data_IF_456729517430
#
_entry.id   IF_456729517430
#
_cell.length_a   1.000
_cell.length_b   1.000
_cell.length_c   1.000
_cell.angle_alpha   90.00
_cell.angle_beta   90.00
_cell.angle_gamma   90.00
#
_symmetry.space_group_name_H-M   'P 1'
#
loop_
_entity.id
_entity.type
_entity.pdbx_description
1 polymer ?
#
# COMPACT_ATOMS: atom_id res chain seq x y z
N UNK A 1 -21.32 -6.23 22.77
CA UNK A 1 -20.64 -6.09 22.41
C UNK A 1 -20.21 -5.24 21.17
N UNK A 2 -20.34 -3.57 21.71
CA UNK A 2 -20.84 -2.71 20.76
C UNK A 2 -19.95 -1.49 21.32
N UNK A 3 -19.00 -1.29 21.65
CA UNK A 3 -17.44 -0.03 21.83
C UNK A 3 -17.42 0.93 20.72
N UNK A 4 -18.03 1.63 20.59
CA UNK A 4 -17.59 2.73 19.29
C UNK A 4 -16.24 3.35 19.93
N UNK A 5 -15.36 2.99 18.97
CA UNK A 5 -13.62 3.45 19.46
C UNK A 5 -13.97 5.32 18.59
N UNK A 6 -13.56 5.82 19.42
CA UNK A 6 -13.43 6.93 18.60
C UNK A 6 -12.34 7.40 17.94
N UNK A 7 -12.15 7.25 16.58
CA UNK A 7 -11.47 7.27 15.77
C UNK A 7 -10.15 8.34 16.32
N UNK A 8 -9.16 8.57 16.88
CA UNK A 8 -8.35 9.61 17.36
C UNK A 8 -7.75 9.54 15.57
N UNK A 9 -7.95 10.96 15.14
CA UNK A 9 -6.81 11.35 14.09
C UNK A 9 -5.99 12.48 14.27
N UNK A 10 -5.07 12.18 14.15
CA UNK A 10 -3.45 12.96 14.59
C UNK A 10 -3.59 14.17 14.15
N UNK A 11 -3.65 15.70 14.99
CA UNK A 11 -3.58 17.08 14.86
C UNK A 11 -2.48 17.39 13.77
N UNK A 12 -1.47 16.83 13.31
CA UNK A 12 -0.58 16.89 12.88
C UNK A 12 -1.12 17.25 10.84
N UNK A 13 0.05 17.74 10.28
CA UNK A 13 -0.21 18.19 8.73
C UNK A 13 -0.73 17.06 7.61
N UNK A 14 -0.78 15.93 8.31
CA UNK A 14 -0.88 14.46 7.81
C UNK A 14 0.35 14.18 6.98
N UNK A 15 1.60 14.85 6.56
CA UNK A 15 2.68 14.52 5.88
C UNK A 15 3.75 13.26 6.79
N UNK A 16 3.83 12.88 5.98
CA UNK A 16 5.36 12.63 6.70
C UNK A 16 6.60 12.54 5.85
N UNK A 17 7.62 12.75 6.42
CA UNK A 17 8.55 13.65 5.94
C UNK A 17 9.64 12.07 6.29
N UNK A 18 10.74 12.00 5.36
CA UNK A 18 11.70 10.74 5.82
C UNK A 18 12.75 11.01 5.29
N UNK A 19 13.88 11.04 6.16
CA UNK A 19 15.63 10.95 6.04
C UNK A 19 15.98 9.58 5.54
N UNK A 20 16.96 9.67 4.81
CA UNK A 20 17.76 8.41 4.34
C UNK A 20 18.78 8.81 4.99
N UNK A 21 19.27 8.06 6.42
CA UNK A 21 20.73 7.67 6.19
C UNK A 21 21.39 6.53 6.23
N UNK A 22 22.41 6.79 5.65
CA UNK A 22 22.98 5.83 4.57
C UNK A 22 23.35 4.48 5.02
N UNK A 23 23.17 4.27 6.30
CA UNK A 23 22.99 2.88 7.03
C UNK A 23 21.37 2.31 7.69
N UNK A 24 20.32 1.50 7.16
CA UNK A 24 19.53 0.82 7.23
C UNK A 24 18.07 0.52 6.72
N UNK A 25 18.13 -0.51 5.70
CA UNK A 25 16.46 -0.95 4.94
C UNK A 25 16.46 -0.71 6.64
N UNK A 26 15.24 0.16 6.59
CA UNK A 26 13.89 0.21 7.59
C UNK A 26 12.48 -0.46 6.77
N UNK A 27 12.22 -1.57 7.18
CA UNK A 27 11.11 -2.35 6.54
C UNK A 27 10.20 -1.75 6.39
N UNK A 28 9.44 -0.77 7.61
CA UNK A 28 8.25 -0.47 7.97
C UNK A 28 8.22 0.94 6.93
N UNK A 29 9.42 2.00 7.88
CA UNK A 29 9.54 3.27 6.94
C UNK A 29 10.02 3.07 5.33
N UNK A 30 10.35 1.82 4.87
CA UNK A 30 10.53 1.53 3.65
C UNK A 30 9.25 1.51 2.35
N UNK A 31 8.74 0.85 3.49
CA UNK A 31 7.17 0.92 3.39
C UNK A 31 6.12 1.51 2.69
N UNK A 32 6.42 2.97 3.43
CA UNK A 32 5.69 4.57 3.33
C UNK A 32 6.40 4.76 1.80
N UNK A 33 7.66 5.08 2.00
CA UNK A 33 8.21 5.50 0.75
C UNK A 33 7.64 4.56 -0.63
N UNK A 34 7.52 3.55 -0.79
CA UNK A 34 7.44 2.42 -1.83
C UNK A 34 5.90 2.69 -1.86
N UNK A 35 5.12 3.06 -0.64
CA UNK A 35 3.61 3.02 -1.14
C UNK A 35 3.49 4.88 -2.14
N UNK A 36 4.16 5.36 -1.33
CA UNK A 36 4.37 6.94 -2.51
C UNK A 36 4.71 7.02 -3.49
N UNK A 37 5.90 5.63 -4.06
CA UNK A 37 6.03 5.76 -5.52
C UNK A 37 5.26 4.88 -6.19
N UNK A 38 4.56 3.83 -5.48
CA UNK A 38 3.07 3.18 -6.09
C UNK A 38 2.39 4.17 -6.68
N UNK A 39 2.08 4.45 -5.71
CA UNK A 39 0.85 5.92 -5.82
C UNK A 39 0.54 7.10 -6.97
N UNK A 40 2.22 7.40 -6.87
CA UNK A 40 2.72 8.92 -7.81
C UNK A 40 3.24 8.16 -9.36
N UNK A 41 3.67 7.30 -8.94
CA UNK A 41 4.11 6.27 -10.75
C UNK A 41 3.13 5.79 -11.51
N UNK A 42 1.72 5.81 -11.14
CA UNK A 42 0.62 4.99 -11.82
C UNK A 42 0.58 3.49 -12.24
N UNK A 43 1.97 2.96 -11.47
CA UNK A 43 2.34 1.65 -11.49
C UNK A 43 1.20 0.81 -11.56
N UNK A 44 0.51 0.60 -10.75
CA UNK A 44 -0.71 -0.30 -10.10
C UNK A 44 -1.68 0.20 -11.09
N UNK A 45 -1.95 1.16 -11.77
CA UNK A 45 -3.22 1.49 -12.51
C UNK A 45 -2.48 0.84 -14.03
N UNK A 46 -1.46 0.87 -14.60
CA UNK A 46 -1.07 0.67 -15.56
C UNK A 46 -0.89 -0.73 -15.59
N UNK A 47 -0.59 -1.65 -14.53
CA UNK A 47 -0.74 -2.98 -14.37
C UNK A 47 -2.30 -3.43 -14.52
N UNK A 48 -3.28 -2.82 -13.61
CA UNK A 48 -4.49 -2.73 -14.04
C UNK A 48 -4.98 -3.52 -15.34
N UNK A 49 -4.70 -2.27 -16.31
CA UNK A 49 -5.25 -2.34 -17.92
C UNK A 49 -4.74 -3.27 -18.58
N UNK A 50 -3.60 -3.49 -18.17
CA UNK A 50 -2.32 -4.93 -19.06
C UNK A 50 -2.80 -5.69 -18.37
N UNK A 51 -2.85 -6.44 -17.54
CA UNK A 51 -2.90 -7.47 -17.00
C UNK A 51 -4.76 -7.99 -16.84
N UNK A 52 -4.89 -9.32 -17.51
CA UNK A 52 -6.13 -10.18 -17.32
C UNK A 52 -6.27 -10.63 -16.18
N UNK A 53 -7.32 -10.59 -15.64
CA UNK A 53 -7.58 -11.22 -14.12
C UNK A 53 -8.57 -12.44 -14.79
N UNK A 54 -7.85 -14.00 -14.44
CA UNK A 54 -8.07 -14.70 -14.75
C UNK A 54 -9.19 -15.29 -13.86
N UNK A 55 -9.68 -14.79 -12.50
CA UNK A 55 -10.13 -15.04 -11.26
C UNK A 55 -11.87 -15.12 -12.17
N UNK A 56 -12.71 -16.18 -11.30
CA UNK A 56 -14.33 -16.08 -11.61
C UNK A 56 -14.81 -14.70 -11.19
N UNK A 57 -15.68 -13.83 -12.18
CA UNK A 57 -15.78 -12.05 -11.65
C UNK A 57 -16.99 -12.73 -10.13
N UNK A 58 -17.38 -13.46 -9.83
CA UNK A 58 -18.37 -13.40 -8.96
C UNK A 58 -17.78 -13.59 -7.55
N UNK A 59 -16.79 -13.65 -7.40
CA UNK A 59 -15.72 -14.66 -6.68
C UNK A 59 -14.80 -13.55 -6.16
N UNK A 60 -14.66 -12.87 -6.88
CA UNK A 60 -13.87 -11.00 -6.49
C UNK A 60 -14.41 -10.09 -5.36
N UNK A 61 -14.01 -9.80 -4.15
CA UNK A 61 -13.83 -9.17 -3.62
C UNK A 61 -12.92 -8.15 -3.09
N UNK A 62 -11.63 -8.17 -3.93
CA UNK A 62 -10.79 -7.02 -3.91
C UNK A 62 -10.45 -7.25 -5.07
N UNK A 63 -10.27 -5.96 -6.07
CA UNK A 63 -9.62 -6.00 -7.47
C UNK A 63 -8.52 -6.49 -7.28
N UNK A 64 -7.97 -6.93 -8.75
CA UNK A 64 -6.62 -7.30 -8.94
C UNK A 64 -5.50 -6.58 -8.53
N UNK A 65 -5.75 -5.08 -8.92
CA UNK A 65 -4.89 -3.48 -8.32
C UNK A 65 -4.79 -3.88 -6.96
N UNK A 66 -5.88 -4.16 -6.05
CA UNK A 66 -5.50 -4.04 -4.93
C UNK A 66 -4.89 -4.98 -4.51
N UNK A 67 -4.87 -6.38 -4.94
CA UNK A 67 -4.25 -7.32 -4.54
C UNK A 67 -2.59 -7.60 -4.97
N UNK A 68 -2.28 -6.56 -6.02
CA UNK A 68 -0.98 -6.46 -6.68
C UNK A 68 -0.02 -5.12 -5.60
N UNK A 69 -1.17 -3.86 -5.54
CA UNK A 69 -0.14 -3.44 -4.07
C UNK A 69 -0.04 -4.14 -2.96
N UNK A 70 -1.09 -4.50 -2.54
CA UNK A 70 -0.44 -5.58 -1.24
C UNK A 70 0.62 -6.23 -1.21
N UNK A 71 0.17 -7.26 -1.62
CA UNK A 71 1.33 -8.28 -2.17
C UNK A 71 2.83 -7.46 -3.07
N UNK A 72 2.76 -6.43 -3.51
CA UNK A 72 4.13 -5.71 -3.79
C UNK A 72 4.61 -4.94 -2.45
N UNK A 73 3.94 -4.65 -1.15
CA UNK A 73 4.10 -3.50 -0.20
C UNK A 73 4.45 -4.76 0.82
N UNK A 74 3.45 -6.21 1.12
CA UNK A 74 4.44 -6.97 1.63
C UNK A 74 5.52 -8.35 1.42
N UNK A 75 6.01 -7.70 0.34
CA UNK A 75 6.71 -8.26 -0.09
C UNK A 75 8.13 -7.18 -0.02
N UNK A 76 8.21 -6.10 0.14
CA UNK A 76 8.99 -5.27 -0.14
C UNK A 76 9.04 -5.37 2.41
N UNK A 77 8.15 -5.29 2.51
CA UNK A 77 8.56 -5.56 4.40
C UNK A 77 9.19 -6.88 4.62
N UNK A 78 9.38 -7.86 3.81
CA UNK A 78 9.60 -8.97 3.62
C UNK A 78 8.88 -9.88 5.01
N UNK A 79 7.43 -10.04 4.02
CA UNK A 79 6.19 -11.19 4.44
C UNK A 79 6.45 -12.35 2.93
#
# INVERSE_FOLDING_TARGET
>A
MGESLSTWTPSCNGSVRVELSGHRTTSDSGALLLREALDSSGVIEALGDNLVDARHPLRIRHSLTSQIRTLVLQRAMGW
#
